data_IF_144704046338
#
_entry.id   IF_144704046338
#
_cell.length_a   1.000
_cell.length_b   1.000
_cell.length_c   1.000
_cell.angle_alpha   90.00
_cell.angle_beta   90.00
_cell.angle_gamma   90.00
#
_symmetry.space_group_name_H-M   'P 1'
#
loop_
_entity.id
_entity.type
_entity.pdbx_description
1 polymer ?
#
# COMPACT_ATOMS: atom_id res chain seq x y z
N UNK A 1 12.77 0.68 -2.60
CA UNK A 1 11.73 0.85 -1.34
C UNK A 1 10.82 -0.13 -1.40
N UNK A 2 10.44 -0.39 -0.31
CA UNK A 2 9.43 -1.63 -0.10
C UNK A 2 8.02 -1.12 0.56
N UNK A 3 7.26 -1.45 -0.31
CA UNK A 3 5.88 -0.73 0.15
C UNK A 3 4.71 -2.18 0.45
N UNK A 4 4.23 -1.98 1.37
CA UNK A 4 3.00 -3.15 1.46
C UNK A 4 1.42 -3.05 1.25
N UNK A 5 0.72 -3.27 0.34
CA UNK A 5 -0.30 -3.33 0.10
C UNK A 5 -1.61 -4.35 0.98
N UNK A 6 -2.60 -3.67 1.55
CA UNK A 6 -3.64 -4.07 2.44
C UNK A 6 -4.94 -3.76 2.43
N UNK A 7 -5.84 -4.53 1.50
CA UNK A 7 -7.05 -3.63 1.43
C UNK A 7 -8.31 -5.23 1.51
N UNK A 8 -7.76 -5.84 2.73
CA UNK A 8 -8.86 -6.53 3.22
C UNK A 8 -8.35 -8.02 3.93
N UNK A 9 -9.36 -9.02 4.07
CA UNK A 9 -9.24 -10.07 5.18
C UNK A 9 -8.24 -11.00 4.13
N UNK A 10 -8.20 -10.75 2.88
CA UNK A 10 -7.60 -11.53 1.45
C UNK A 10 -6.69 -11.37 0.64
N UNK A 11 -5.80 -12.09 0.02
CA UNK A 11 -4.50 -11.89 -0.73
C UNK A 11 -4.88 -11.10 -2.46
N UNK A 12 -6.16 -11.84 -2.61
CA UNK A 12 -6.81 -11.31 -3.50
C UNK A 12 -6.95 -9.82 -4.07
N UNK A 13 -7.69 -9.53 -3.13
CA UNK A 13 -7.95 -8.00 -3.12
C UNK A 13 -6.83 -6.86 -2.89
N UNK A 14 -5.91 -7.44 -2.41
CA UNK A 14 -4.43 -6.90 -1.75
C UNK A 14 -3.68 -6.88 -3.16
N UNK A 15 -3.58 -7.58 -3.93
CA UNK A 15 -3.18 -7.71 -5.27
C UNK A 15 -3.21 -7.33 -6.22
N UNK A 16 -4.82 -6.63 -6.32
CA UNK A 16 -5.44 -5.37 -7.17
C UNK A 16 -4.78 -4.02 -6.87
N UNK A 17 -4.37 -3.90 -5.88
CA UNK A 17 -3.76 -2.62 -5.09
C UNK A 17 -2.74 -2.63 -5.65
N UNK A 18 -1.63 -4.04 -5.10
CA UNK A 18 -0.18 -4.01 -5.45
C UNK A 18 0.09 -3.53 -7.15
N UNK A 19 -0.83 -3.83 -8.00
CA UNK A 19 -0.82 -4.18 -9.50
C UNK A 19 -1.02 -3.01 -9.66
N UNK A 20 -2.08 -2.10 -9.46
CA UNK A 20 -2.35 -0.85 -9.29
C UNK A 20 -1.25 0.12 -9.23
N UNK A 21 -0.69 0.28 -7.91
CA UNK A 21 0.72 0.74 -6.99
C UNK A 21 1.86 0.93 -7.38
N UNK A 22 1.97 -0.42 -8.52
CA UNK A 22 3.18 -0.88 -9.17
C UNK A 22 2.88 -0.20 -10.56
N UNK A 23 1.92 0.09 -11.31
CA UNK A 23 1.99 1.07 -12.55
C UNK A 23 1.78 2.70 -11.92
N UNK A 24 1.53 2.75 -11.06
CA UNK A 24 1.48 4.29 -10.33
C UNK A 24 3.23 4.52 -10.18
N UNK A 25 3.28 4.20 -9.50
CA UNK A 25 4.99 4.18 -9.24
C UNK A 25 6.36 4.07 -11.06
N UNK A 26 5.65 3.21 -11.12
CA UNK A 26 6.50 2.97 -12.82
C UNK A 26 5.94 4.25 -13.69
N UNK A 27 4.71 4.83 -13.19
CA UNK A 27 4.21 6.41 -14.52
C UNK A 27 5.33 7.38 -13.66
N UNK A 28 6.17 7.24 -12.31
CA UNK A 28 6.47 8.32 -11.61
C UNK A 28 8.12 8.24 -11.60
N UNK A 29 8.47 7.53 -12.21
CA UNK A 29 9.46 6.73 -12.57
C UNK A 29 10.31 6.14 -10.80
N UNK A 30 9.54 6.22 -10.12
CA UNK A 30 10.14 5.36 -8.78
C UNK A 30 10.17 4.13 -8.24
N UNK A 31 11.31 3.05 -8.16
CA UNK A 31 11.29 1.57 -8.06
C UNK A 31 11.17 1.92 -6.59
N UNK A 32 10.14 1.10 -6.51
CA UNK A 32 10.19 0.39 -5.03
C UNK A 32 9.30 -0.97 -5.44
N UNK A 33 9.51 -2.32 -4.29
CA UNK A 33 9.04 -3.55 -4.35
C UNK A 33 7.80 -3.50 -3.83
N UNK A 34 6.93 -3.91 -4.45
CA UNK A 34 5.69 -3.45 -3.97
C UNK A 34 4.99 -4.81 -3.34
N UNK A 35 4.75 -5.61 -1.92
CA UNK A 35 4.04 -6.98 -1.66
C UNK A 35 2.71 -6.92 -1.19
N UNK A 36 1.87 -7.80 -1.60
CA UNK A 36 0.65 -7.87 -1.44
C UNK A 36 0.53 -8.50 -0.23
N UNK A 37 0.15 -8.03 1.33
CA UNK A 37 0.07 -8.63 2.26
C UNK A 37 -1.75 -8.54 3.29
N UNK A 38 -1.77 -9.60 3.78
CA UNK A 38 -3.53 -10.08 4.43
C UNK A 38 -3.33 -9.21 5.83
N UNK A 39 -4.39 -8.76 6.51
CA UNK A 39 -4.74 -8.60 7.64
C UNK A 39 -3.54 -9.07 8.47
N UNK A 40 -3.72 -10.73 8.33
CA UNK A 40 -3.01 -11.50 9.30
C UNK A 40 -1.65 -11.81 9.50
N UNK A 41 -0.78 -11.80 8.17
CA UNK A 41 0.14 -11.46 8.12
C UNK A 41 1.18 -10.08 7.79
N UNK A 42 0.19 -8.47 8.14
CA UNK A 42 0.68 -7.54 7.75
C UNK A 42 1.82 -6.88 9.23
N UNK A 43 1.63 -7.64 10.36
CA UNK A 43 2.41 -7.27 11.33
C UNK A 43 3.57 -7.88 10.92
N UNK A 44 4.08 -9.11 10.37
CA UNK A 44 5.30 -9.14 10.46
C UNK A 44 5.78 -9.01 8.14
N UNK A 45 5.00 -8.60 7.58
CA UNK A 45 5.51 -8.27 6.65
C UNK A 45 5.72 -6.75 6.41
N UNK A 46 5.36 -5.97 7.40
CA UNK A 46 4.97 -4.66 7.25
C UNK A 46 6.09 -4.10 8.18
N UNK A 47 6.80 -4.87 9.00
CA UNK A 47 8.01 -4.48 9.86
C UNK A 47 9.05 -3.81 9.27
N UNK A 48 9.17 -4.34 7.86
CA UNK A 48 10.61 -3.88 6.99
C UNK A 48 10.24 -2.95 5.91
N UNK A 49 8.23 -2.50 6.43
CA UNK A 49 7.88 -1.66 5.14
C UNK A 49 8.14 -0.38 5.20
N UNK A 50 8.65 0.45 4.07
CA UNK A 50 8.52 2.03 4.85
C UNK A 50 7.22 2.56 4.42
N UNK A 51 6.11 1.99 3.61
CA UNK A 51 5.27 1.89 3.32
C UNK A 51 4.30 1.22 3.24
N UNK A 52 2.74 1.87 4.04
CA UNK A 52 1.90 0.59 3.94
C UNK A 52 0.77 1.54 2.93
N UNK A 53 0.33 0.96 2.44
CA UNK A 53 -1.44 1.06 1.04
C UNK A 53 -2.20 0.61 1.92
N UNK A 54 -3.30 1.39 2.37
CA UNK A 54 -4.72 0.18 3.10
C UNK A 54 -5.59 1.29 2.58
N UNK A 55 -6.97 0.60 2.89
CA UNK A 55 -8.63 1.08 3.02
C UNK A 55 -8.23 1.96 4.52
N UNK A 56 -9.03 2.98 4.53
CA UNK A 56 -8.91 3.55 5.99
C UNK A 56 -10.18 2.55 6.89
N UNK A 57 -10.84 1.30 6.35
CA UNK A 57 -11.33 0.54 7.29
C UNK A 57 -10.10 -0.63 8.06
N UNK A 58 -8.94 -0.92 7.29
CA UNK A 58 -7.69 -1.68 8.05
C UNK A 58 -7.06 -0.85 8.43
N UNK A 59 -6.72 0.39 8.66
CA UNK A 59 -5.91 1.30 9.35
C UNK A 59 -5.44 0.93 11.07
N UNK A 60 -7.01 0.77 11.44
CA UNK A 60 -6.46 0.18 12.97
C UNK A 60 -5.98 -0.91 12.62
N UNK A 61 -5.89 -2.08 12.04
CA UNK A 61 -5.71 -3.45 11.96
C UNK A 61 -4.16 -3.44 11.74
N UNK A 62 -3.57 -2.15 11.41
CA UNK A 62 -2.26 -2.57 10.89
C UNK A 62 -1.24 -1.96 12.56
N UNK A 63 -1.81 -1.48 13.31
CA UNK A 63 -1.44 -1.00 14.52
C UNK A 63 -0.67 -0.04 14.86
N UNK A 64 0.65 -0.11 15.38
CA UNK A 64 1.88 0.92 15.94
C UNK A 64 2.84 0.19 14.82
N UNK A 65 3.43 1.30 13.84
CA UNK A 65 3.98 0.88 12.64
C UNK A 65 5.35 2.32 12.42
N UNK A 66 5.99 1.89 12.19
CA UNK A 66 7.47 3.27 12.19
C UNK A 66 6.89 3.19 10.51
N UNK A 67 6.14 2.25 9.27
CA UNK A 67 5.79 2.98 7.97
C UNK A 67 5.08 3.85 7.81
N UNK A 68 4.91 4.88 6.94
CA UNK A 68 4.36 5.64 6.14
C UNK A 68 3.00 4.93 5.94
N UNK A 69 1.91 5.03 6.62
CA UNK A 69 0.45 4.78 5.76
C UNK A 69 -0.43 5.44 5.65
N UNK A 70 -0.41 5.19 4.17
CA UNK A 70 -1.05 5.95 3.00
C UNK A 70 -3.10 5.52 3.06
N UNK A 71 -3.55 6.18 3.15
CA UNK A 71 -4.80 5.67 3.56
C UNK A 71 -5.31 6.11 1.58
N UNK A 72 -6.38 5.00 0.70
CA UNK A 72 -6.49 5.21 -0.27
C UNK A 72 -8.16 4.76 -0.22
N UNK A 73 -8.60 5.20 -0.84
CA UNK A 73 -10.37 5.28 -0.88
C UNK A 73 -10.65 4.56 -2.19
N UNK A 74 -10.54 4.46 -3.15
CA UNK A 74 -10.55 4.13 -3.97
C UNK A 74 -9.42 3.41 -4.67
N UNK A 75 -9.29 1.57 -4.97
CA UNK A 75 -8.61 1.00 -5.27
C UNK A 75 -8.04 1.03 -6.56
N UNK A 76 -9.14 1.57 -7.66
CA UNK A 76 -9.21 1.56 -9.08
C UNK A 76 -8.77 3.12 -9.69
N UNK A 77 -8.63 4.16 -8.76
CA UNK A 77 -8.77 5.32 -8.97
C UNK A 77 -7.20 5.58 -9.04
N UNK A 78 -6.53 5.36 -9.96
CA UNK A 78 -5.34 6.02 -10.41
C UNK A 78 -4.77 7.34 -10.24
N UNK A 79 -5.78 8.43 -10.38
CA UNK A 79 -5.17 9.85 -9.98
C UNK A 79 -5.36 9.95 -8.19
N UNK A 80 -6.42 9.23 -7.91
CA UNK A 80 -5.86 9.29 -6.51
C UNK A 80 -4.97 8.47 -5.85
N UNK A 81 -4.67 7.25 -6.38
CA UNK A 81 -3.20 6.85 -6.43
C UNK A 81 -1.90 7.64 -6.12
N UNK A 82 -1.82 7.91 -7.58
CA UNK A 82 -1.11 8.73 -7.85
C UNK A 82 -0.90 10.22 -7.10
N UNK A 83 -1.55 10.66 -6.91
CA UNK A 83 -1.87 12.24 -5.91
C UNK A 83 -0.81 11.81 -4.61
N UNK A 84 -1.47 10.69 -3.79
CA UNK A 84 -1.00 10.03 -2.40
C UNK A 84 -0.05 9.61 -2.32
N UNK A 85 0.77 8.59 -3.80
CA UNK A 85 1.78 8.38 -3.81
C UNK A 85 3.26 9.95 -3.87
N UNK A 86 2.38 10.35 -4.73
CA UNK A 86 3.54 11.70 -4.89
C UNK A 86 3.21 12.20 -3.83
N UNK A 87 2.99 12.33 -2.98
CA UNK A 87 2.78 13.40 -1.69
C UNK A 87 3.76 12.67 -1.08
N UNK A 88 3.52 11.52 -0.42
CA UNK A 88 4.22 10.91 0.27
C UNK A 88 5.60 10.50 -0.49
N UNK A 89 6.26 10.21 -1.31
CA UNK A 89 7.05 9.91 -1.85
C UNK A 89 7.99 10.71 -2.34
N UNK A 90 7.29 11.71 -3.24
CA UNK A 90 8.39 13.48 -3.51
C UNK A 90 8.66 14.49 -2.51
#
# INVERSE_FOLDING_TARGET
>A
MKIVTICGAGIGSSGILKVNAERVLAKLDIEADVVAADIGSIASVGDDAQVILTSAEFVEAIGSTFADVIVIQNHFDQAELTEKLQKSLG
#
